data_IF_017113859661
#
_entry.id   IF_017113859661
#
_cell.length_a   1.000
_cell.length_b   1.000
_cell.length_c   1.000
_cell.angle_alpha   90.00
_cell.angle_beta   90.00
_cell.angle_gamma   90.00
#
_symmetry.space_group_name_H-M   'P 1'
#
loop_
_entity.id
_entity.type
_entity.pdbx_description
1 polymer ?
#
# COMPACT_ATOMS: atom_id res chain seq x y z
N UNK A 1 29.50 -31.80 10.91
CA UNK A 1 29.61 -31.16 11.99
C UNK A 1 29.46 -30.96 13.06
N UNK A 2 30.14 -31.52 14.14
CA UNK A 2 30.11 -31.65 15.81
C UNK A 2 29.33 -30.05 16.36
N UNK A 3 28.34 -30.66 17.14
CA UNK A 3 27.89 -29.73 17.94
C UNK A 3 28.02 -28.82 18.67
N UNK A 4 28.32 -27.68 18.93
CA UNK A 4 28.94 -26.73 19.21
C UNK A 4 28.49 -26.42 20.74
N UNK A 5 29.04 -26.50 21.54
CA UNK A 5 28.85 -26.42 22.73
C UNK A 5 29.59 -25.27 22.98
N UNK A 6 28.58 -24.25 24.07
CA UNK A 6 28.69 -22.48 24.42
C UNK A 6 29.48 -23.08 26.02
N UNK A 7 29.87 -23.81 26.38
CA UNK A 7 29.73 -24.00 28.04
C UNK A 7 31.53 -23.09 28.03
N UNK A 8 30.77 -21.65 29.12
CA UNK A 8 31.82 -20.92 29.26
C UNK A 8 32.39 -20.25 28.49
N UNK A 9 32.16 -18.90 27.77
CA UNK A 9 33.71 -18.34 27.07
C UNK A 9 33.08 -16.86 27.44
N UNK A 10 34.54 -15.89 27.18
CA UNK A 10 34.52 -14.18 26.98
C UNK A 10 33.97 -13.89 25.62
N UNK A 11 32.98 -12.64 25.89
CA UNK A 11 32.15 -12.05 24.60
C UNK A 11 33.14 -11.77 23.07
N UNK A 12 34.91 -12.16 23.30
CA UNK A 12 35.39 -12.07 22.16
C UNK A 12 35.50 -12.60 21.12
N UNK A 13 35.58 -13.92 21.83
CA UNK A 13 35.34 -15.58 21.58
C UNK A 13 33.91 -15.58 20.87
N UNK A 14 33.11 -15.25 21.98
CA UNK A 14 31.66 -15.57 20.87
C UNK A 14 31.49 -14.94 19.98
N UNK A 15 31.81 -13.30 19.90
CA UNK A 15 31.61 -12.41 18.31
C UNK A 15 32.45 -13.31 17.41
N UNK A 16 33.51 -13.87 17.40
CA UNK A 16 34.41 -14.68 16.33
C UNK A 16 34.13 -15.64 15.83
N UNK A 17 33.32 -16.61 17.00
CA UNK A 17 32.64 -18.02 16.59
C UNK A 17 31.41 -17.69 15.82
N UNK A 18 30.66 -16.74 16.18
CA UNK A 18 29.37 -16.52 15.26
C UNK A 18 29.62 -16.09 14.46
N UNK A 19 30.42 -14.89 13.90
CA UNK A 19 31.23 -14.71 12.67
C UNK A 19 31.86 -15.76 11.55
N UNK A 20 32.96 -16.82 12.71
CA UNK A 20 33.29 -17.62 11.49
C UNK A 20 31.67 -18.64 11.08
N UNK A 21 30.84 -18.88 11.83
CA UNK A 21 29.83 -19.68 11.74
C UNK A 21 28.77 -19.42 10.66
N UNK A 22 28.60 -17.66 10.79
CA UNK A 22 27.91 -17.08 9.46
C UNK A 22 28.74 -17.39 8.47
N UNK A 23 29.73 -16.87 8.09
CA UNK A 23 31.05 -17.17 7.05
C UNK A 23 30.93 -18.06 6.10
N UNK A 24 31.19 -19.20 7.23
CA UNK A 24 30.95 -21.11 6.89
C UNK A 24 29.58 -21.18 6.24
N UNK A 25 28.43 -20.61 7.04
CA UNK A 25 27.34 -21.07 6.19
C UNK A 25 27.06 -20.15 4.89
N UNK A 26 27.68 -18.48 4.53
CA UNK A 26 27.49 -17.82 3.69
C UNK A 26 28.58 -18.98 2.60
N UNK A 27 29.60 -19.29 2.70
CA UNK A 27 30.24 -20.28 1.72
C UNK A 27 29.68 -21.16 1.32
N UNK A 28 29.43 -22.20 2.06
CA UNK A 28 28.19 -23.54 1.87
C UNK A 28 27.20 -23.18 1.03
N UNK A 29 26.56 -21.90 1.13
CA UNK A 29 25.35 -21.70 0.42
C UNK A 29 25.81 -21.19 -1.16
N UNK A 30 27.41 -20.59 -1.18
CA UNK A 30 27.70 -20.20 -2.31
C UNK A 30 28.22 -21.93 -3.27
N UNK A 31 28.20 -22.32 -2.53
CA UNK A 31 28.65 -23.77 -3.52
C UNK A 31 27.57 -25.04 -3.65
N UNK A 32 26.17 -24.58 -3.16
CA UNK A 32 25.16 -25.39 -4.18
C UNK A 32 25.13 -26.37 -3.32
N UNK A 33 25.45 -26.36 -1.47
CA UNK A 33 25.34 -27.52 -0.93
C UNK A 33 23.42 -27.44 -0.99
N UNK A 34 22.96 -29.19 -0.44
CA UNK A 34 21.18 -29.32 -0.34
C UNK A 34 20.87 -28.25 0.55
N UNK A 35 20.03 -27.17 -0.16
CA UNK A 35 19.40 -25.88 0.65
C UNK A 35 18.60 -26.50 2.10
N UNK A 36 17.93 -27.47 2.53
CA UNK A 36 17.56 -28.05 3.47
C UNK A 36 18.27 -28.43 4.35
N UNK A 37 19.64 -29.21 4.22
CA UNK A 37 20.85 -28.72 5.33
C UNK A 37 20.98 -27.54 5.87
N UNK A 38 21.34 -26.54 4.89
CA UNK A 38 21.70 -24.83 5.17
C UNK A 38 20.64 -24.38 6.18
N UNK A 39 19.48 -25.00 5.50
CA UNK A 39 18.41 -24.10 6.42
C UNK A 39 18.57 -24.66 7.65
N UNK A 40 18.54 -25.75 8.17
CA UNK A 40 18.52 -26.25 9.45
C UNK A 40 19.90 -25.82 10.35
N UNK A 41 20.79 -25.89 9.67
CA UNK A 41 22.10 -25.06 10.24
C UNK A 41 21.68 -23.35 10.76
N UNK A 42 21.00 -23.04 9.46
CA UNK A 42 20.68 -21.58 10.29
C UNK A 42 19.37 -21.34 11.00
N UNK A 43 18.30 -22.61 11.07
CA UNK A 43 17.87 -22.75 12.73
C UNK A 43 18.65 -22.91 13.87
N UNK A 44 19.50 -23.66 13.49
CA UNK A 44 20.37 -23.69 14.94
C UNK A 44 21.04 -22.75 15.22
N UNK A 45 21.71 -21.58 14.05
CA UNK A 45 22.16 -20.99 14.94
C UNK A 45 21.41 -19.64 15.59
N UNK A 46 20.49 -19.49 14.56
CA UNK A 46 19.02 -18.76 15.83
C UNK A 46 18.58 -19.16 16.96
N UNK A 47 18.37 -20.51 17.07
CA UNK A 47 18.16 -21.10 18.19
C UNK A 47 19.86 -20.93 19.58
N UNK A 48 20.90 -20.96 19.01
CA UNK A 48 22.00 -20.59 19.63
C UNK A 48 22.34 -19.39 19.95
N UNK A 49 21.71 -18.13 19.17
CA UNK A 49 21.93 -16.80 19.39
C UNK A 49 20.84 -16.47 20.10
N UNK A 50 19.93 -17.22 20.01
CA UNK A 50 18.41 -16.93 21.20
C UNK A 50 19.02 -17.33 22.69
N UNK A 51 19.88 -18.00 23.19
CA UNK A 51 20.43 -18.84 24.25
C UNK A 51 21.81 -17.90 24.96
N UNK A 52 21.83 -17.13 23.64
CA UNK A 52 23.33 -16.17 24.41
C UNK A 52 23.07 -14.69 24.42
N UNK A 53 21.79 -14.52 23.90
CA UNK A 53 21.19 -13.16 23.81
C UNK A 53 21.68 -12.12 24.84
N UNK A 54 21.19 -12.29 25.75
CA UNK A 54 21.17 -11.70 27.10
C UNK A 54 23.16 -11.65 27.64
N UNK A 55 23.95 -12.28 27.03
CA UNK A 55 25.44 -11.89 27.32
C UNK A 55 25.63 -11.28 26.41
N UNK A 56 25.10 -11.17 25.28
CA UNK A 56 25.74 -9.76 24.01
C UNK A 56 25.16 -8.23 24.16
N UNK A 57 26.25 -7.51 23.69
CA UNK A 57 25.35 -6.15 23.50
C UNK A 57 24.38 -6.21 22.42
N UNK A 58 23.37 -5.58 22.89
CA UNK A 58 21.92 -5.55 21.95
C UNK A 58 22.49 -5.36 20.29
N UNK A 59 23.24 -4.18 19.78
CA UNK A 59 23.70 -4.03 18.67
C UNK A 59 24.12 -5.24 18.34
N UNK A 60 25.48 -6.28 19.04
CA UNK A 60 25.86 -7.38 18.39
C UNK A 60 24.05 -8.32 17.53
N UNK A 61 23.48 -8.67 19.19
CA UNK A 61 22.30 -9.34 18.42
C UNK A 61 21.82 -9.02 17.74
N UNK A 62 21.54 -7.91 17.48
CA UNK A 62 20.34 -7.17 16.24
C UNK A 62 21.46 -7.41 15.01
N UNK A 63 22.84 -7.23 14.71
CA UNK A 63 23.57 -7.29 13.66
C UNK A 63 23.58 -8.81 13.46
N UNK A 64 23.37 -9.79 14.08
CA UNK A 64 23.55 -11.14 14.05
C UNK A 64 22.40 -11.81 13.16
N UNK A 65 21.08 -11.34 14.11
CA UNK A 65 19.87 -11.79 13.23
C UNK A 65 19.91 -11.26 12.21
N UNK A 66 19.79 -9.52 11.68
CA UNK A 66 19.63 -9.32 10.79
C UNK A 66 21.00 -10.21 9.19
N UNK A 67 21.80 -10.33 9.38
CA UNK A 67 22.50 -11.70 8.75
C UNK A 67 21.72 -12.96 8.75
N UNK A 68 21.56 -13.48 9.93
CA UNK A 68 20.74 -15.14 9.62
C UNK A 68 19.93 -14.92 8.64
N UNK A 69 18.89 -13.44 9.28
CA UNK A 69 17.66 -13.47 8.28
C UNK A 69 17.80 -13.16 6.79
N UNK A 70 19.03 -12.66 6.47
CA UNK A 70 19.71 -12.25 4.75
C UNK A 70 20.22 -13.59 4.24
N UNK A 71 20.70 -14.54 5.06
CA UNK A 71 21.11 -16.19 4.72
C UNK A 71 19.80 -17.14 4.33
N UNK A 72 18.84 -16.74 5.35
CA UNK A 72 17.95 -17.36 5.04
C UNK A 72 16.95 -17.45 4.21
N UNK A 73 16.53 -15.81 3.89
CA UNK A 73 16.17 -15.26 2.17
C UNK A 73 16.77 -15.83 1.56
N UNK A 74 18.31 -15.65 1.56
CA UNK A 74 18.87 -16.04 -0.10
C UNK A 74 18.65 -17.37 -0.23
N UNK A 75 18.68 -18.99 0.62
CA UNK A 75 18.32 -20.06 0.49
C UNK A 75 17.39 -20.30 0.25
N UNK A 76 16.11 -19.24 0.95
CA UNK A 76 14.71 -19.58 0.51
C UNK A 76 14.65 -19.37 -1.10
N UNK A 77 15.19 -17.86 -1.67
CA UNK A 77 14.94 -17.84 -3.33
C UNK A 77 15.98 -18.44 -3.94
N UNK A 78 16.74 -19.09 -3.56
CA UNK A 78 17.59 -19.75 -4.43
C UNK A 78 17.18 -21.51 -4.47
N UNK A 79 16.54 -21.72 -3.56
CA UNK A 79 15.69 -22.76 -3.51
C UNK A 79 14.62 -23.15 -4.04
N UNK A 80 13.54 -21.63 -4.45
CA UNK A 80 13.26 -21.85 -5.60
C UNK A 80 12.91 -21.39 -7.08
N UNK A 81 14.14 -21.30 -6.90
CA UNK A 81 14.72 -20.95 -8.65
C UNK A 81 14.32 -22.21 -9.58
N UNK A 82 14.17 -23.53 -8.97
CA UNK A 82 13.77 -24.54 -10.04
C UNK A 82 12.17 -24.66 -9.77
N UNK A 83 11.69 -24.04 -9.42
CA UNK A 83 9.59 -24.55 -9.77
C UNK A 83 9.52 -23.07 -10.39
N UNK A 84 9.75 -22.98 -11.40
CA UNK A 84 8.42 -21.83 -11.88
C UNK A 84 7.26 -22.10 -11.87
N UNK A 85 6.91 -21.98 -11.01
CA UNK A 85 5.18 -22.09 -10.91
C UNK A 85 4.78 -21.04 -11.54
N UNK A 86 3.85 -22.38 -12.92
CA UNK A 86 2.61 -21.77 -13.82
C UNK A 86 1.82 -21.78 -12.78
N UNK A 87 0.97 -20.56 -12.70
CA UNK A 87 -0.51 -20.14 -12.14
C UNK A 87 -1.28 -20.80 -12.60
N UNK A 88 -1.60 -22.08 -12.27
CA UNK A 88 -3.17 -22.88 -12.62
C UNK A 88 -4.08 -22.63 -11.37
N UNK A 89 -4.75 -22.03 -11.87
CA UNK A 89 -6.03 -21.82 -11.65
C UNK A 89 -6.57 -23.22 -10.93
N UNK A 90 -6.45 -23.53 -9.56
CA UNK A 90 -7.40 -24.62 -9.33
C UNK A 90 -8.92 -24.32 -9.77
N UNK A 91 -9.41 -25.71 -10.91
CA UNK A 91 -10.35 -25.51 -11.12
C UNK A 91 -11.55 -25.83 -9.48
N UNK A 92 -13.11 -24.88 -10.11
CA UNK A 92 -13.56 -24.49 -9.14
C UNK A 92 -13.77 -26.07 -8.26
N UNK A 93 -14.13 -26.27 -6.67
CA UNK A 93 -14.68 -27.51 -6.30
C UNK A 93 -16.11 -27.58 -6.63
N UNK A 94 -16.74 -28.96 -6.73
CA UNK A 94 -17.67 -29.33 -6.80
C UNK A 94 -18.55 -28.82 -5.64
N UNK A 95 -19.52 -28.20 -4.91
CA UNK A 95 -20.36 -28.30 -4.30
C UNK A 95 -21.73 -28.81 -4.56
N UNK A 96 -21.81 -29.99 -4.00
CA UNK A 96 -22.50 -30.77 -4.46
C UNK A 96 -23.54 -29.76 -2.96
N UNK A 97 -24.42 -28.81 -3.55
CA UNK A 97 -25.68 -28.34 -2.96
C UNK A 97 -27.36 -29.06 -3.05
N UNK A 98 -27.77 -29.68 -2.41
CA UNK A 98 -29.29 -29.63 -2.34
C UNK A 98 -30.08 -28.70 -2.78
N UNK A 99 -30.82 -28.65 -3.76
CA UNK A 99 -31.63 -27.77 -4.00
C UNK A 99 -32.45 -27.06 -3.19
N UNK A 100 -32.03 -25.79 -3.19
CA UNK A 100 -33.34 -24.65 -2.14
C UNK A 100 -32.97 -22.88 -3.61
N UNK A 101 -34.24 -22.92 -4.29
CA UNK A 101 -34.35 -21.90 -4.65
C UNK A 101 -34.16 -20.80 -4.20
N UNK A 102 -33.07 -19.98 -4.49
CA UNK A 102 -32.93 -18.61 -4.52
C UNK A 102 -31.85 -17.99 -5.74
N UNK A 103 -32.90 -17.41 -6.70
CA UNK A 103 -32.51 -17.08 -8.25
C UNK A 103 -31.10 -16.01 -7.57
N UNK A 104 -29.74 -15.86 -7.54
CA UNK A 104 -29.19 -14.64 -7.15
C UNK A 104 -29.51 -14.01 -9.26
N UNK A 105 -29.44 -12.54 -8.62
CA UNK A 105 -29.69 -11.26 -9.20
C UNK A 105 -27.99 -11.07 -9.93
N UNK A 106 -28.75 -10.45 -11.46
CA UNK A 106 -27.90 -10.36 -11.91
C UNK A 106 -26.75 -8.82 -11.61
N UNK A 107 -25.58 -9.51 -11.01
CA UNK A 107 -24.79 -8.59 -11.17
C UNK A 107 -24.15 -7.82 -12.47
N UNK A 108 -24.99 -6.66 -12.98
CA UNK A 108 -24.82 -5.88 -13.93
C UNK A 108 -22.41 -5.64 -14.23
N UNK A 109 -22.45 -6.39 -14.94
CA UNK A 109 -20.63 -5.96 -15.31
C UNK A 109 -20.76 -4.99 -16.33
N UNK A 110 -20.52 -3.89 -15.55
CA UNK A 110 -20.74 -2.74 -16.95
C UNK A 110 -19.11 -2.84 -17.42
N UNK A 111 -19.98 -2.92 -18.93
CA UNK A 111 -18.20 -2.89 -19.65
C UNK A 111 -16.95 -2.25 -18.95
N UNK A 112 -15.83 -2.34 -18.88
CA UNK A 112 -14.68 -1.34 -18.22
C UNK A 112 -14.60 -0.62 -19.55
N UNK A 113 -15.22 -0.58 -20.28
CA UNK A 113 -14.61 -0.01 -21.86
C UNK A 113 -15.72 1.05 -22.17
N UNK A 114 -17.08 0.93 -21.44
CA UNK A 114 -17.72 2.01 -21.77
C UNK A 114 -17.91 3.54 -21.09
N UNK A 115 -17.74 4.41 -22.29
CA UNK A 115 -17.49 6.01 -21.29
C UNK A 115 -18.58 6.17 -20.34
N UNK A 116 -18.69 6.54 -19.28
CA UNK A 116 -20.15 7.29 -18.45
C UNK A 116 -19.93 8.42 -19.16
N UNK A 117 -21.02 8.98 -19.80
CA UNK A 117 -21.42 10.54 -20.23
C UNK A 117 -21.87 11.16 -19.84
N UNK A 118 -22.00 12.28 -19.06
CA UNK A 118 -23.26 12.96 -18.44
C UNK A 118 -24.25 12.58 -17.72
N UNK A 119 -23.47 11.54 -16.49
CA UNK A 119 -24.31 10.97 -15.76
C UNK A 119 -23.86 11.62 -14.41
N UNK A 120 -24.73 11.46 -13.58
CA UNK A 120 -24.53 11.36 -12.20
C UNK A 120 -24.89 10.77 -11.22
N UNK A 121 -23.56 10.04 -10.77
CA UNK A 121 -23.23 8.80 -10.07
C UNK A 121 -23.29 9.29 -9.11
N UNK A 122 -24.28 7.88 -8.17
CA UNK A 122 -24.08 8.14 -6.23
C UNK A 122 -23.15 6.81 -5.85
N UNK A 123 -21.89 7.06 -5.16
CA UNK A 123 -21.44 6.50 -4.98
C UNK A 123 -22.21 5.10 -4.14
N UNK A 124 -21.32 3.71 -4.94
CA UNK A 124 -21.99 2.65 -4.32
C UNK A 124 -20.36 1.80 -3.60
N UNK A 125 -20.83 1.80 -2.37
CA UNK A 125 -19.46 1.21 -1.77
C UNK A 125 -19.40 -0.47 -2.18
N UNK A 126 -20.48 -1.45 -3.20
CA UNK A 126 -20.17 -2.82 -4.06
C UNK A 126 -18.74 -2.13 -5.09
N UNK A 127 -18.95 -0.65 -5.27
CA UNK A 127 -18.40 -0.27 -6.97
C UNK A 127 -16.27 0.28 -5.87
N UNK A 128 -15.19 -0.48 -5.75
CA UNK A 128 -14.25 0.23 -5.41
C UNK A 128 -13.68 1.23 -6.83
N UNK A 129 -14.15 0.75 -8.04
CA UNK A 129 -13.40 1.43 -9.07
C UNK A 129 -14.35 2.10 -10.10
N UNK A 130 -14.33 3.18 -10.18
CA UNK A 130 -15.07 4.21 -11.11
C UNK A 130 -14.07 4.78 -12.53
N UNK A 131 -14.52 4.84 -13.28
CA UNK A 131 -13.33 4.91 -14.69
C UNK A 131 -14.27 4.98 -16.03
N UNK A 132 -13.59 6.24 -16.76
CA UNK A 132 -13.96 7.19 -17.65
C UNK A 132 -14.97 7.85 -17.75
N UNK A 133 -15.05 8.42 -16.77
CA UNK A 133 -15.80 9.67 -16.72
C UNK A 133 -15.83 10.77 -17.53
N UNK A 134 -16.84 11.07 -18.47
CA UNK A 134 -16.71 12.35 -19.10
C UNK A 134 -18.27 13.38 -19.15
N UNK A 135 -17.74 14.91 -18.76
CA UNK A 135 -19.18 15.43 -17.88
C UNK A 135 -19.75 15.01 -17.37
N UNK A 136 -19.50 14.13 -16.47
CA UNK A 136 -20.33 13.67 -15.14
C UNK A 136 -19.97 13.48 -13.71
N UNK A 137 -20.55 13.30 -13.22
CA UNK A 137 -20.77 13.56 -11.63
C UNK A 137 -20.63 11.82 -10.96
N UNK A 138 -19.47 12.09 -9.67
CA UNK A 138 -19.31 11.08 -8.77
C UNK A 138 -19.55 11.45 -7.39
N UNK A 139 -21.10 11.30 -6.98
CA UNK A 139 -21.35 12.28 -5.52
C UNK A 139 -21.04 10.60 -4.42
N UNK A 140 -21.20 11.30 -3.26
CA UNK A 140 -21.14 10.88 -1.90
C UNK A 140 -21.90 11.63 -0.77
N UNK A 141 -22.62 11.31 0.48
CA UNK A 141 -22.96 12.27 1.04
C UNK A 141 -23.31 11.21 2.31
N UNK A 142 -22.42 11.90 3.61
CA UNK A 142 -22.66 10.92 4.74
C UNK A 142 -24.22 11.81 5.34
N UNK A 143 -24.81 11.09 4.95
CA UNK A 143 -26.60 11.27 5.38
C UNK A 143 -26.81 11.21 6.97
N UNK A 144 -25.91 10.60 7.74
CA UNK A 144 -25.86 10.30 8.96
C UNK A 144 -24.67 10.68 10.20
N UNK A 145 -24.44 12.24 10.21
CA UNK A 145 -23.60 12.92 10.77
C UNK A 145 -23.72 12.13 12.53
N UNK A 146 -23.87 11.08 13.14
CA UNK A 146 -23.56 10.53 14.53
C UNK A 146 -24.45 9.31 14.59
N UNK A 147 -24.51 7.64 13.09
CA UNK A 147 -24.51 6.83 13.66
C UNK A 147 -23.49 6.22 12.97
N UNK A 148 -22.60 5.55 12.57
CA UNK A 148 -21.18 5.05 12.55
C UNK A 148 -21.89 3.57 12.29
N UNK A 149 -23.09 2.69 12.20
CA UNK A 149 -23.20 1.58 11.83
C UNK A 149 -22.68 0.88 10.67
N UNK A 150 -22.69 1.85 9.71
CA UNK A 150 -22.34 1.44 8.43
C UNK A 150 -20.85 1.50 7.99
N UNK A 151 -20.28 2.61 8.53
CA UNK A 151 -19.02 2.82 7.46
C UNK A 151 -17.73 1.79 7.95
N UNK A 152 -17.55 1.16 6.88
CA UNK A 152 -16.62 0.16 6.49
C UNK A 152 -15.24 0.67 7.01
N UNK A 153 -14.89 -0.25 7.68
CA UNK A 153 -13.50 -0.08 8.32
C UNK A 153 -12.09 0.39 7.19
N UNK A 154 -12.13 -0.68 6.50
CA UNK A 154 -11.04 -0.44 5.51
C UNK A 154 -12.02 -0.44 4.26
N UNK A 155 -11.31 0.31 3.76
CA UNK A 155 -11.58 0.72 1.86
C UNK A 155 -10.94 0.95 0.88
N UNK A 156 -10.67 1.06 -0.21
CA UNK A 156 -10.12 1.64 -1.36
C UNK A 156 -11.00 2.19 -2.26
N UNK A 157 -11.00 3.29 -2.60
CA UNK A 157 -12.05 3.97 -4.07
C UNK A 157 -10.22 4.54 -4.58
N UNK A 158 -10.67 3.74 -6.04
CA UNK A 158 -10.36 4.34 -7.40
C UNK A 158 -10.69 4.95 -8.06
N UNK A 159 -10.40 6.05 -8.94
CA UNK A 159 -11.27 6.98 -9.66
C UNK A 159 -10.34 7.15 -11.00
N UNK A 160 -10.47 6.65 -12.47
CA UNK A 160 -9.76 7.36 -13.48
C UNK A 160 -10.34 7.65 -14.40
N UNK A 161 -9.48 8.43 -15.44
CA UNK A 161 -9.74 8.85 -16.81
C UNK A 161 -10.89 9.59 -16.38
N UNK A 162 -10.94 10.93 -15.90
CA UNK A 162 -11.70 11.59 -16.56
C UNK A 162 -11.86 12.94 -17.19
N UNK A 163 -12.40 13.09 -17.17
CA UNK A 163 -12.91 14.42 -18.60
C UNK A 163 -14.05 15.70 -17.99
N UNK A 164 -13.57 16.65 -17.72
CA UNK A 164 -14.71 17.67 -17.38
C UNK A 164 -15.84 17.22 -16.68
N UNK A 165 -15.36 16.45 -15.69
CA UNK A 165 -15.89 15.61 -14.15
C UNK A 165 -16.07 16.34 -13.09
N UNK A 166 -16.87 16.00 -12.35
CA UNK A 166 -16.73 16.43 -10.99
C UNK A 166 -16.96 14.84 -9.63
N UNK A 167 -15.93 14.90 -8.80
CA UNK A 167 -16.14 14.26 -7.94
C UNK A 167 -16.18 14.50 -6.56
N UNK A 168 -17.37 15.22 -6.15
CA UNK A 168 -18.05 15.47 -4.63
C UNK A 168 -18.39 14.31 -3.32
N UNK A 169 -17.44 14.33 -2.71
CA UNK A 169 -17.80 13.25 -1.36
C UNK A 169 -17.62 14.14 -0.30
N UNK A 170 -19.00 14.51 0.55
CA UNK A 170 -19.35 15.29 1.57
C UNK A 170 -18.91 14.01 2.77
N UNK A 171 -18.13 13.56 3.16
CA UNK A 171 -17.57 12.65 3.84
C UNK A 171 -17.28 11.81 3.40
N UNK A 172 -16.74 10.62 4.19
CA UNK A 172 -15.93 9.14 2.90
C UNK A 172 -16.80 8.07 3.93
N UNK A 173 -16.79 7.23 2.75
CA UNK A 173 -17.82 5.47 3.55
C UNK A 173 -17.01 4.50 3.87
N UNK A 174 -15.48 4.71 4.40
CA UNK A 174 -14.71 4.33 5.12
C UNK A 174 -13.64 5.41 5.89
N UNK A 175 -12.85 4.84 7.21
CA UNK A 175 -11.97 4.99 7.87
C UNK A 175 -10.72 4.48 7.60
N UNK A 176 -10.57 3.72 7.04
CA UNK A 176 -9.13 3.32 7.08
C UNK A 176 -8.96 3.14 5.61
N UNK A 177 -7.82 3.48 5.03
CA UNK A 177 -7.44 3.27 3.44
C UNK A 177 -6.78 4.10 2.56
N UNK A 178 -6.99 4.11 1.28
CA UNK A 178 -7.11 5.00 0.49
C UNK A 178 -8.09 5.61 -0.73
N UNK A 179 -7.48 6.55 -1.15
CA UNK A 179 -8.73 7.31 -2.16
C UNK A 179 -7.40 7.66 -3.33
N UNK A 180 -7.79 7.07 -4.77
CA UNK A 180 -6.41 7.29 -6.11
C UNK A 180 -7.38 7.77 -6.90
N UNK A 181 -7.24 8.65 -7.31
CA UNK A 181 -7.35 9.38 -8.67
C UNK A 181 -6.54 9.53 -9.93
N UNK A 182 -6.62 9.36 -10.68
CA UNK A 182 -5.76 9.02 -11.75
C UNK A 182 -6.40 9.57 -13.49
N UNK A 183 -5.86 10.28 -14.26
CA UNK A 183 -5.62 10.93 -15.03
C UNK A 183 -6.98 11.78 -15.35
N UNK A 184 -6.55 12.69 -14.40
CA UNK A 184 -8.17 13.40 -14.73
C UNK A 184 -7.87 14.74 -15.37
N UNK A 185 -8.29 15.42 -16.27
CA UNK A 185 -8.86 16.44 -16.90
C UNK A 185 -9.31 17.56 -17.06
N UNK A 186 -9.20 19.04 -16.55
CA UNK A 186 -10.78 19.92 -16.60
C UNK A 186 -11.77 19.52 -15.50
N UNK A 187 -11.28 18.72 -14.62
CA UNK A 187 -12.39 18.43 -13.57
C UNK A 187 -12.27 19.20 -12.23
N UNK A 188 -13.34 18.53 -11.31
CA UNK A 188 -13.38 19.68 -9.71
C UNK A 188 -13.32 18.15 -8.75
N UNK A 189 -12.65 18.13 -7.92
CA UNK A 189 -12.18 16.74 -7.32
C UNK A 189 -12.56 17.38 -5.78
N UNK A 190 -13.63 17.60 -5.14
CA UNK A 190 -14.26 18.02 -3.55
C UNK A 190 -14.27 16.36 -3.20
N UNK A 191 -13.29 16.63 -2.17
CA UNK A 191 -13.44 15.51 -1.15
C UNK A 191 -13.37 16.16 0.88
N UNK A 192 -14.12 15.50 1.73
CA UNK A 192 -14.46 16.17 2.76
C UNK A 192 -14.05 14.74 3.73
N UNK A 193 -12.98 14.53 4.32
CA UNK A 193 -12.73 13.49 4.48
C UNK A 193 -13.16 13.38 6.51
N UNK A 194 -13.68 12.41 6.95
CA UNK A 194 -13.71 12.26 8.44
C UNK A 194 -12.99 12.20 9.38
N UNK A 195 -13.21 13.09 10.48
CA UNK A 195 -12.39 13.16 11.54
C UNK A 195 -11.63 11.57 12.44
N UNK A 196 -9.98 12.29 12.49
CA UNK A 196 -9.74 10.58 13.04
C UNK A 196 -9.62 9.64 12.02
N UNK A 197 -9.72 10.05 10.69
CA UNK A 197 -9.64 8.90 9.72
C UNK A 197 -8.22 9.12 9.42
N UNK A 198 -7.85 7.39 8.79
CA UNK A 198 -6.34 7.11 8.18
C UNK A 198 -6.43 6.96 6.96
N UNK A 199 -6.71 7.50 5.89
CA UNK A 199 -6.86 7.83 4.59
C UNK A 199 -5.98 8.65 3.76
N UNK A 200 -4.72 7.35 2.52
CA UNK A 200 -4.12 8.43 2.01
C UNK A 200 -5.09 8.95 0.88
N UNK A 201 -4.83 10.35 0.35
CA UNK A 201 -4.62 10.40 -0.57
C UNK A 201 -3.49 10.91 -2.03
N UNK A 202 -4.04 10.06 -2.80
CA UNK A 202 -3.01 10.19 -3.97
C UNK A 202 -3.44 10.50 -5.25
N UNK A 203 -3.02 11.65 -6.23
CA UNK A 203 -3.34 12.11 -7.24
C UNK A 203 -2.32 11.75 -8.15
N UNK A 204 -2.52 11.28 -9.56
CA UNK A 204 -1.41 11.46 -10.60
C UNK A 204 -2.60 11.50 -11.76
N UNK A 205 -1.43 12.19 -12.29
CA UNK A 205 -1.78 12.71 -13.59
C UNK A 205 -2.82 13.61 -13.64
N UNK A 206 -2.69 14.56 -12.97
CA UNK A 206 -3.90 15.44 -13.02
C UNK A 206 -3.73 16.58 -13.80
N UNK A 207 -4.52 17.28 -14.60
CA UNK A 207 -4.30 18.43 -15.34
C UNK A 207 -5.42 19.48 -15.39
N UNK A 208 -4.74 20.67 -15.26
CA UNK A 208 -6.20 22.00 -15.16
C UNK A 208 -7.24 21.22 -14.24
N UNK A 209 -7.07 20.81 -12.78
CA UNK A 209 -7.70 20.31 -12.15
C UNK A 209 -8.26 21.49 -11.06
N UNK A 210 -9.46 21.93 -10.33
CA UNK A 210 -9.43 22.22 -9.08
C UNK A 210 -9.68 21.11 -7.77
N UNK A 211 -9.41 21.57 -6.57
CA UNK A 211 -9.03 20.64 -5.81
C UNK A 211 -9.07 21.20 -4.55
N UNK A 212 -10.33 20.61 -3.51
CA UNK A 212 -10.66 21.00 -2.27
C UNK A 212 -10.64 19.32 -1.70
N UNK A 213 -9.64 19.36 -0.59
CA UNK A 213 -9.30 18.03 -0.12
C UNK A 213 -8.79 18.74 1.62
N UNK A 214 -10.15 18.60 2.35
CA UNK A 214 -9.75 19.04 3.53
C UNK A 214 -10.22 17.24 4.62
N UNK A 215 -9.61 17.29 5.53
CA UNK A 215 -10.12 15.97 6.97
C UNK A 215 -10.87 17.24 8.05
N UNK A 216 -11.73 17.10 8.48
CA UNK A 216 -12.47 17.25 9.66
C UNK A 216 -12.23 17.13 10.61
N UNK A 217 -12.17 18.36 11.99
CA UNK A 217 -11.48 18.76 12.69
C UNK A 217 -9.82 19.01 12.75
N UNK A 218 -9.02 19.06 13.00
CA UNK A 218 -7.56 19.84 13.02
C UNK A 218 -6.47 19.10 12.90
N UNK A 219 -6.48 17.64 12.58
CA UNK A 219 -5.44 17.21 12.09
C UNK A 219 -5.11 17.58 10.43
N UNK A 220 -3.58 17.62 10.53
CA UNK A 220 -3.48 18.04 8.80
C UNK A 220 -3.70 16.99 8.00
N UNK A 221 -4.35 16.90 6.51
CA UNK A 221 -4.27 15.68 5.65
C UNK A 221 -3.00 15.71 4.55
N UNK A 222 -2.16 14.75 4.51
CA UNK A 222 -1.43 14.58 3.67
C UNK A 222 -1.84 14.28 2.41
N UNK A 223 -1.50 14.79 0.71
CA UNK A 223 -1.73 14.53 -0.64
C UNK A 223 -0.48 14.18 -0.87
N UNK A 224 -0.56 13.39 -1.59
CA UNK A 224 0.83 12.92 -2.15
C UNK A 224 -0.03 13.21 -3.83
N UNK A 225 1.05 13.81 -4.63
CA UNK A 225 0.53 14.67 -6.14
C UNK A 225 2.02 13.87 -6.81
N UNK A 226 2.03 13.24 -8.03
CA UNK A 226 2.58 12.70 -9.46
C UNK A 226 2.23 13.16 -10.38
N UNK A 227 2.90 13.50 -11.35
CA UNK A 227 3.03 13.86 -12.54
C UNK A 227 1.96 14.67 -12.66
N UNK A 228 1.37 15.77 -11.85
CA UNK A 228 0.23 16.85 -12.00
C UNK A 228 0.69 17.82 -12.36
N UNK A 229 -0.26 18.79 -13.37
CA UNK A 229 0.01 20.01 -13.65
C UNK A 229 -1.38 20.54 -13.64
N UNK A 230 -0.77 22.15 -13.70
CA UNK A 230 -1.61 23.38 -13.38
C UNK A 230 -2.81 23.43 -12.10
N UNK A 231 -2.52 22.22 -11.26
CA UNK A 231 -3.65 21.87 -10.45
C UNK A 231 -4.06 22.96 -9.56
N UNK A 232 -5.16 23.50 -9.35
CA UNK A 232 -5.53 24.87 -8.85
C UNK A 232 -6.09 24.05 -7.08
N UNK A 233 -5.43 23.96 -5.93
CA UNK A 233 -5.66 23.67 -4.64
C UNK A 233 -6.55 25.22 -3.83
N UNK A 234 -7.52 24.76 -3.38
CA UNK A 234 -8.36 25.96 -2.93
C UNK A 234 -7.31 26.69 -1.41
N UNK A 235 -7.42 27.82 -1.42
CA UNK A 235 -6.96 28.36 -0.08
C UNK A 235 -6.67 28.05 0.85
N UNK A 236 -8.09 27.72 1.52
CA UNK A 236 -8.57 27.15 2.73
C UNK A 236 -7.47 25.73 3.46
N UNK A 237 -7.26 25.03 2.12
CA UNK A 237 -6.02 24.17 2.53
C UNK A 237 -4.45 24.26 2.89
N UNK A 238 -4.31 25.76 2.68
CA UNK A 238 -2.88 25.80 2.96
C UNK A 238 -2.60 25.76 3.96
N UNK A 239 -3.05 25.64 5.18
CA UNK A 239 -2.82 25.71 7.02
C UNK A 239 -3.53 24.03 7.39
N UNK A 240 -4.26 23.32 6.13
CA UNK A 240 -4.67 22.27 6.93
C UNK A 240 -4.26 21.07 6.13
N UNK A 241 -3.25 21.05 4.94
CA UNK A 241 -3.16 20.16 4.01
C UNK A 241 -1.64 20.48 3.65
N UNK A 242 -1.15 19.24 3.69
CA UNK A 242 0.78 19.10 3.28
C UNK A 242 0.99 18.00 2.32
N UNK A 243 1.11 19.08 0.88
CA UNK A 243 1.07 18.34 -0.40
C UNK A 243 2.40 18.07 -0.61
N UNK A 244 2.47 16.77 -1.01
CA UNK A 244 3.90 15.81 -1.39
C UNK A 244 4.01 15.67 -2.68
N UNK A 245 4.96 16.28 -3.57
CA UNK A 245 5.15 16.38 -4.72
C UNK A 245 6.18 15.32 -5.34
N UNK A 246 6.08 13.57 -5.74
CA UNK A 246 6.74 12.92 -5.97
C UNK A 246 6.74 12.66 -7.32
N UNK A 247 6.65 13.41 -8.45
CA UNK A 247 7.09 13.75 -9.97
C UNK A 247 8.44 13.25 -9.95
N UNK A 248 9.71 14.01 -9.40
CA UNK A 248 10.74 13.66 -9.25
C UNK A 248 11.78 13.03 -8.62
N UNK A 249 11.10 12.28 -7.43
CA UNK A 249 11.83 11.24 -6.47
C UNK A 249 12.57 10.52 -7.35
N UNK A 250 13.88 10.17 -7.34
CA UNK A 250 15.11 9.82 -7.73
C UNK A 250 15.84 10.80 -9.14
N UNK A 251 15.08 11.67 -9.81
CA UNK A 251 15.71 12.80 -10.65
C UNK A 251 16.32 13.95 -10.21
N UNK A 252 17.64 13.91 -11.13
CA UNK A 252 18.72 15.24 -10.88
C UNK A 252 17.87 16.61 -11.60
N UNK A 253 17.08 17.11 -11.06
CA UNK A 253 16.32 18.04 -11.65
C UNK A 253 16.39 19.04 -10.98
N UNK A 254 16.48 20.75 -11.55
CA UNK A 254 16.82 21.88 -10.66
C UNK A 254 15.35 22.38 -10.88
N UNK A 255 15.52 23.25 -9.45
CA UNK A 255 14.01 24.05 -9.06
C UNK A 255 13.12 24.36 -10.30
N UNK A 256 12.32 23.40 -9.97
CA UNK A 256 11.43 23.63 -11.38
C UNK A 256 9.73 24.32 -10.42
N UNK A 257 9.23 24.90 -11.29
CA UNK A 257 8.36 25.80 -10.25
C UNK A 257 6.66 24.86 -10.01
N UNK A 258 6.35 24.99 -9.38
CA UNK A 258 5.57 23.66 -8.49
C UNK A 258 4.30 23.15 -9.07
N UNK A 259 3.96 22.22 -9.42
CA UNK A 259 2.77 21.92 -10.52
C UNK A 259 1.74 22.31 -9.90
N UNK A 260 1.69 22.93 -8.84
CA UNK A 260 0.54 23.62 -8.71
C UNK A 260 0.39 24.82 -7.70
N UNK A 261 -0.75 25.67 -7.63
CA UNK A 261 -1.21 26.52 -6.92
C UNK A 261 -2.09 26.76 -5.69
N UNK A 262 -1.71 27.73 -5.27
CA UNK A 262 -3.07 28.06 -4.01
C UNK A 262 -4.20 28.61 -4.44
N UNK A 263 -5.26 28.65 -4.45
CA UNK A 263 -6.48 30.08 -5.29
C UNK A 263 -7.60 30.02 -4.64
N UNK A 264 -8.32 30.93 -4.50
CA UNK A 264 -9.19 30.79 -4.15
C UNK A 264 -10.97 30.99 -5.35
N UNK A 265 -11.80 29.98 -5.27
CA UNK A 265 -12.64 29.35 -5.52
C UNK A 265 -14.02 29.27 -4.78
N UNK A 266 -15.23 29.31 -5.52
CA UNK A 266 -16.52 28.85 -4.73
C UNK A 266 -16.78 26.85 -4.88
N UNK A 267 -16.41 26.55 -3.43
CA UNK A 267 -16.51 25.00 -3.23
C UNK A 267 -17.57 24.79 -3.12
#
# INVERSE_FOLDING_TARGET
MTPISFDGLNLSKTSKTFNAACDEIEHASCKNINPGKVKKEIDALFSSLRLVADQLPAYDVEKYNARLEKLLKKVTDEGQATKKRKFQFKGKPKVDTPATNATPGDVELVDPKSKLTRQNIRYDQKIGNYQNLEDSSLSYENENEGLSENIIQSSSLHVRSLLRSVINFNGTPFNHGSIHIENAQDSVILLKLQAHSNIQVRLFGLHNCKVYIVRAGTEPQTIILENCSECQFHSDMKNTTTIQDFSNIGKLIEESEPSFSYVSFST
#
